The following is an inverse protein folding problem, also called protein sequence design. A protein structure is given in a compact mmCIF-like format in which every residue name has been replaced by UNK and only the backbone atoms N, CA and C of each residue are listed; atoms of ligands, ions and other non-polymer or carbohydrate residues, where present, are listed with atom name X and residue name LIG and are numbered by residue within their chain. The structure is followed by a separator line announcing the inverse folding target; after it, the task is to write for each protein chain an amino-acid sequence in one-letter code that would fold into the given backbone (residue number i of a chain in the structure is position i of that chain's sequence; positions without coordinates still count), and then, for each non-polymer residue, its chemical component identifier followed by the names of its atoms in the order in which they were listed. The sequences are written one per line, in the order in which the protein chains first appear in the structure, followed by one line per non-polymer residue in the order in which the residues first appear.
data_IF_036254924321
#
_entry.id   IF_036254924321
#
_cell.length_a   1.000
_cell.length_b   1.000
_cell.length_c   1.000
_cell.angle_alpha   90.00
_cell.angle_beta   90.00
_cell.angle_gamma   90.00
#
_symmetry.space_group_name_H-M   'P 1'
#
loop_
_entity.id
_entity.type
_entity.pdbx_description
1 polymer ?
#
# COMPACT_ATOMS: atom_id res chain seq x y z
N UNK A 1 25.79 -6.72 35.89
CA UNK A 1 25.20 -5.63 34.83
C UNK A 1 24.13 -5.15 35.16
N UNK A 2 24.15 -3.52 35.57
CA UNK A 2 23.07 -2.82 35.80
C UNK A 2 21.66 -3.11 35.51
N UNK A 3 20.64 -2.85 36.13
CA UNK A 3 19.02 -3.70 35.77
C UNK A 3 18.79 -2.27 34.64
N UNK A 4 18.92 -1.38 34.29
CA UNK A 4 18.69 -0.53 33.18
C UNK A 4 19.11 -0.81 32.20
N UNK A 5 20.91 -1.57 32.30
CA UNK A 5 21.35 -2.07 31.25
C UNK A 5 20.31 -3.47 30.62
N UNK A 6 19.98 -4.15 31.14
CA UNK A 6 18.91 -5.17 31.24
C UNK A 6 18.00 -4.90 30.02
N UNK A 7 16.94 -3.76 30.83
CA UNK A 7 15.67 -3.20 30.33
C UNK A 7 16.02 -2.53 28.77
N UNK A 8 17.21 -1.79 28.62
CA UNK A 8 17.33 -0.96 27.46
C UNK A 8 17.68 -2.23 26.44
N UNK A 9 18.36 -3.16 26.69
CA UNK A 9 18.88 -4.23 25.69
C UNK A 9 17.24 -5.11 25.35
N UNK A 10 16.48 -5.34 26.34
CA UNK A 10 15.01 -5.66 26.12
C UNK A 10 14.39 -5.26 25.11
N UNK A 11 14.30 -3.82 25.89
CA UNK A 11 13.52 -2.66 24.68
C UNK A 11 14.09 -2.98 23.01
N UNK A 12 15.35 -2.48 23.04
CA UNK A 12 16.41 -2.43 21.92
C UNK A 12 16.10 -3.65 21.11
N UNK A 13 15.51 -5.16 21.99
CA UNK A 13 15.54 -6.45 20.73
C UNK A 13 14.38 -6.58 20.65
N UNK A 14 12.65 -6.03 21.01
CA UNK A 14 11.65 -5.84 20.82
C UNK A 14 11.57 -4.92 19.57
N UNK A 15 12.09 -3.52 19.72
CA UNK A 15 11.96 -2.45 18.60
C UNK A 15 12.85 -3.69 17.28
N UNK A 16 14.07 -3.76 16.97
CA UNK A 16 14.50 -4.46 15.90
C UNK A 16 13.79 -5.58 15.61
N UNK A 17 13.69 -6.55 16.42
CA UNK A 17 12.72 -7.44 15.70
C UNK A 17 10.95 -6.84 15.33
N UNK A 18 10.70 -5.93 15.96
CA UNK A 18 9.30 -5.63 15.43
C UNK A 18 9.35 -5.05 14.02
N UNK A 19 10.63 -4.19 13.70
CA UNK A 19 11.00 -3.43 12.61
C UNK A 19 11.05 -4.44 11.51
N UNK A 20 12.39 -5.29 12.11
CA UNK A 20 12.46 -6.56 10.85
C UNK A 20 11.29 -7.30 10.40
N UNK A 21 10.09 -7.64 10.89
CA UNK A 21 9.08 -8.11 10.58
C UNK A 21 8.46 -7.12 10.11
N UNK A 22 8.23 -5.98 10.17
CA UNK A 22 7.56 -4.91 9.30
C UNK A 22 8.01 -4.59 8.33
N UNK A 23 9.93 -4.61 7.46
CA UNK A 23 10.57 -4.32 6.74
C UNK A 23 10.29 -5.68 5.74
N UNK A 24 10.07 -7.04 6.45
CA UNK A 24 9.72 -7.98 5.78
C UNK A 24 8.51 -8.15 4.97
N UNK A 25 7.73 -8.13 5.48
CA UNK A 25 6.18 -7.67 5.12
C UNK A 25 6.10 -6.79 3.97
N UNK A 26 6.40 -5.61 4.90
CA UNK A 26 6.45 -4.32 3.79
C UNK A 26 7.26 -4.21 2.17
N UNK A 27 8.30 -5.34 1.88
CA UNK A 27 8.95 -5.47 0.55
C UNK A 27 7.92 -6.82 0.09
N UNK A 28 7.40 -7.87 0.94
CA UNK A 28 6.39 -8.71 0.37
C UNK A 28 5.35 -8.40 -0.35
N UNK A 29 4.78 -7.47 0.16
CA UNK A 29 3.61 -6.63 -0.34
C UNK A 29 3.69 -5.92 -1.35
N UNK A 30 4.98 -5.21 -1.55
CA UNK A 30 5.33 -4.40 -2.61
C UNK A 30 5.23 -5.43 -3.95
N UNK A 31 5.95 -6.12 -3.59
CA UNK A 31 6.46 -7.09 -4.57
C UNK A 31 5.10 -8.08 -5.05
N UNK A 32 4.23 -8.53 -4.31
CA UNK A 32 2.88 -8.90 -4.51
C UNK A 32 2.08 -7.78 -5.22
N UNK A 33 2.11 -6.73 -4.84
CA UNK A 33 0.84 -5.51 -5.05
C UNK A 33 0.67 -5.63 -6.21
N UNK A 34 -1.01 -5.71 -6.46
CA UNK A 34 -1.36 -5.68 -8.13
C UNK A 34 -0.70 -5.02 -8.95
N UNK A 35 -0.23 -5.07 -10.56
CA UNK A 35 0.59 -4.21 -10.93
C UNK A 35 -0.45 -3.76 -12.31
N UNK A 36 -0.09 -2.06 -12.32
CA UNK A 36 -1.12 -1.30 -12.92
C UNK A 36 -0.55 -1.94 -14.06
N UNK A 37 -1.69 -2.34 -15.07
CA UNK A 37 -1.33 -2.71 -16.64
C UNK A 37 -0.41 -1.14 -17.54
N UNK A 38 0.07 -1.45 -18.32
CA UNK A 38 0.76 -0.31 -19.36
C UNK A 38 -0.08 -0.11 -20.17
N UNK A 39 -1.01 -1.14 -20.83
CA UNK A 39 -2.56 -0.64 -21.69
C UNK A 39 -3.51 -2.08 -21.58
N UNK A 40 -4.58 -1.64 -21.69
CA UNK A 40 -5.59 -2.63 -21.56
C UNK A 40 -6.06 -2.39 -23.28
N UNK A 41 -6.01 -3.62 -23.67
CA UNK A 41 -6.74 -3.76 -25.17
C UNK A 41 -7.38 -4.77 -25.64
N UNK A 42 -8.35 -4.74 -26.31
CA UNK A 42 -9.49 -5.14 -26.37
C UNK A 42 -9.18 -6.60 -27.39
N UNK A 43 -10.06 -7.61 -27.81
CA UNK A 43 -9.56 -8.75 -28.56
C UNK A 43 -9.78 -8.87 -29.84
N UNK A 44 -9.89 -7.75 -30.69
CA UNK A 44 -9.82 -6.72 -31.71
C UNK A 44 -8.26 -6.06 -32.03
N UNK A 45 -7.82 -5.96 -30.79
CA UNK A 45 -6.70 -5.50 -30.70
C UNK A 45 -6.49 -3.60 -30.86
N UNK A 46 -8.17 -2.91 -30.64
CA UNK A 46 -8.26 -1.69 -30.15
C UNK A 46 -7.49 -1.14 -28.93
N UNK A 47 -7.05 0.04 -28.56
CA UNK A 47 -6.28 -0.17 -27.06
C UNK A 47 -7.89 0.82 -26.97
N UNK A 48 -8.56 0.23 -25.64
CA UNK A 48 -9.23 1.10 -24.44
C UNK A 48 -8.75 1.83 -23.69
N UNK A 49 -8.01 1.81 -22.94
CA UNK A 49 -6.91 2.49 -22.08
C UNK A 49 -5.93 1.80 -21.40
N UNK A 50 -4.79 3.20 -20.91
CA UNK A 50 -3.62 3.02 -20.68
C UNK A 50 -3.87 3.03 -19.01
N UNK A 51 -2.44 2.48 -18.25
CA UNK A 51 -2.00 3.03 -17.37
C UNK A 51 -2.22 4.49 -16.43
N UNK A 52 -1.28 5.13 -17.96
CA UNK A 52 -1.76 6.79 -17.26
C UNK A 52 -3.12 7.08 -16.99
N UNK A 53 -3.91 6.85 -17.73
CA UNK A 53 -5.37 7.12 -17.36
C UNK A 53 -6.30 6.40 -16.52
N UNK A 54 -5.40 5.47 -15.67
CA UNK A 54 -5.58 4.80 -14.79
C UNK A 54 -5.25 5.63 -13.44
N UNK A 55 -4.10 5.69 -13.33
CA UNK A 55 -3.53 6.90 -12.10
C UNK A 55 -4.02 8.26 -12.61
N UNK A 56 -4.30 8.87 -13.58
CA UNK A 56 -5.71 9.97 -13.65
C UNK A 56 -6.83 9.82 -13.14
N UNK A 57 -7.36 8.53 -13.65
CA UNK A 57 -8.66 8.32 -12.80
C UNK A 57 -8.70 8.25 -11.32
N UNK A 58 -7.88 7.65 -10.47
CA UNK A 58 -7.47 7.44 -9.19
C UNK A 58 -7.08 9.33 -8.65
N UNK A 59 -6.52 9.79 -9.62
CA UNK A 59 -6.34 11.35 -9.06
C UNK A 59 -7.41 12.36 -8.97
N UNK A 60 -8.32 11.61 -9.88
CA UNK A 60 -9.89 12.37 -9.60
C UNK A 60 -10.56 12.08 -8.52
N UNK A 61 -10.52 10.81 -8.32
CA UNK A 61 -11.16 10.11 -7.34
C UNK A 61 -10.96 10.73 -6.01
N UNK A 62 -9.42 10.63 -5.46
CA UNK A 62 -8.96 11.64 -4.46
C UNK A 62 -9.04 13.31 -4.66
N UNK A 63 -9.63 14.07 -5.51
CA UNK A 63 -9.95 15.21 -5.50
C UNK A 63 -11.61 15.31 -5.28
N UNK A 64 -11.98 14.49 -5.32
CA UNK A 64 -13.51 14.43 -5.44
C UNK A 64 -13.87 14.47 -3.63
N UNK A 65 -12.75 13.91 -2.69
CA UNK A 65 -13.05 13.33 -1.70
C UNK A 65 -12.35 12.16 -1.32
N UNK A 66 -12.43 10.96 -2.29
CA UNK A 66 -11.73 9.69 -2.38
C UNK A 66 -12.38 9.12 -0.27
N UNK A 67 -11.84 8.27 -0.06
CA UNK A 67 -12.19 7.74 0.80
C UNK A 67 -13.34 8.40 1.80
N UNK A 68 -13.45 9.73 1.64
CA UNK A 68 -14.31 10.05 2.77
C UNK A 68 -15.85 10.30 1.94
N UNK A 69 -15.77 9.81 1.06
CA UNK A 69 -17.27 10.14 0.23
C UNK A 69 -17.85 8.22 -0.15
N UNK A 70 -16.74 7.33 0.27
CA UNK A 70 -17.15 6.03 -0.23
C UNK A 70 -16.17 5.41 0.25
N UNK A 71 -15.97 3.60 0.52
CA UNK A 71 -14.88 2.90 0.05
C UNK A 71 -14.66 2.23 -0.70
N UNK A 72 -13.39 1.87 -0.99
CA UNK A 72 -12.53 1.10 -2.09
C UNK A 72 -12.10 0.27 -1.26
N UNK A 73 -11.91 -1.38 -2.14
CA UNK A 73 -11.09 -2.01 -1.23
C UNK A 73 -11.92 -2.54 0.26
N UNK A 74 -13.05 -1.76 0.67
CA UNK A 74 -13.18 -2.18 2.27
C UNK A 74 -12.62 -0.85 2.82
N UNK A 75 -11.72 -0.03 2.35
CA UNK A 75 -10.80 1.39 3.05
C UNK A 75 -12.27 2.96 2.69
N UNK A 76 -12.29 3.25 3.51
CA UNK A 76 -13.29 4.13 3.71
C UNK A 76 -14.65 4.60 4.55
N UNK A 77 -15.22 5.79 3.83
CA UNK A 77 -15.98 5.79 4.78
C UNK A 77 -17.47 4.89 4.29
N UNK A 78 -18.66 4.81 5.07
CA UNK A 78 -20.07 4.14 5.32
C UNK A 78 -21.04 5.23 5.23
N UNK A 79 -21.22 6.31 5.05
CA UNK A 79 -22.35 7.17 5.35
C UNK A 79 -23.19 7.31 3.48
#
# INVERSE_FOLDING_TARGET
MKTEKKLWLGFASVMILSFAVLIYYGIEIYQAAPPVPEKVITTDGSLLMTGQDIKDGQNVWQSMGGQEVGTIWGHGAYV
#
